data_IF_062365554748
#
_entry.id   IF_062365554748
#
_cell.length_a   1.000
_cell.length_b   1.000
_cell.length_c   1.000
_cell.angle_alpha   90.00
_cell.angle_beta   90.00
_cell.angle_gamma   90.00
#
_symmetry.space_group_name_H-M   'P 1'
#
loop_
_entity.id
_entity.type
_entity.pdbx_description
1 polymer ?
#
# COMPACT_ATOMS: atom_id res chain seq x y z
N UNK A 1 -9.22 -14.98 16.30
CA UNK A 1 -9.30 -14.01 15.90
C UNK A 1 -7.47 -13.05 16.11
N UNK A 2 -7.62 -12.09 15.18
CA UNK A 2 -6.44 -11.59 15.26
C UNK A 2 -6.61 -9.76 15.89
N UNK A 3 -8.02 -10.04 15.60
CA UNK A 3 -8.36 -8.01 15.42
C UNK A 3 -7.62 -7.57 14.37
N UNK A 4 -7.64 -7.73 13.11
CA UNK A 4 -6.94 -6.93 12.33
C UNK A 4 -7.28 -7.37 10.61
N UNK A 5 -7.15 -6.82 9.51
CA UNK A 5 -8.22 -7.17 8.71
C UNK A 5 -7.84 -8.60 7.98
N UNK A 6 -6.47 -9.16 8.32
CA UNK A 6 -5.94 -10.40 8.20
C UNK A 6 -7.40 -11.48 8.78
N UNK A 7 -8.12 -10.90 9.29
CA UNK A 7 -9.02 -11.99 9.55
C UNK A 7 -10.32 -12.49 8.82
N UNK A 8 -10.18 -11.42 7.70
CA UNK A 8 -11.15 -11.75 6.72
C UNK A 8 -10.40 -13.02 5.51
N UNK A 9 -10.67 -14.11 5.61
CA UNK A 9 -9.80 -15.03 4.72
C UNK A 9 -9.29 -14.92 3.46
N UNK A 10 -8.40 -15.18 3.49
CA UNK A 10 -7.29 -15.19 2.10
C UNK A 10 -6.71 -14.10 2.22
N UNK A 11 -6.99 -12.71 2.49
CA UNK A 11 -6.40 -11.67 2.43
C UNK A 11 -5.20 -11.75 3.86
N UNK A 12 -4.38 -11.47 3.26
CA UNK A 12 -2.64 -11.01 3.27
C UNK A 12 -2.40 -9.74 3.79
N UNK A 13 -1.73 -9.47 5.41
CA UNK A 13 -1.06 -7.79 5.24
C UNK A 13 0.19 -7.90 5.30
N UNK A 14 1.01 -6.93 4.91
CA UNK A 14 2.19 -6.63 5.41
C UNK A 14 2.45 -5.33 5.35
N UNK A 15 3.86 -4.56 6.01
CA UNK A 15 4.59 -3.71 5.94
C UNK A 15 6.29 -3.64 5.63
N UNK A 16 6.73 -3.02 5.78
CA UNK A 16 7.94 -2.42 5.63
C UNK A 16 8.17 -0.73 5.94
N UNK A 17 9.17 -0.46 6.54
CA UNK A 17 9.56 1.11 7.00
C UNK A 17 11.28 1.11 7.12
N UNK A 18 12.00 2.52 6.91
CA UNK A 18 12.80 2.74 7.35
C UNK A 18 12.67 3.47 9.01
N UNK A 19 12.64 3.25 10.04
CA UNK A 19 12.69 3.77 11.15
C UNK A 19 13.81 5.15 11.37
N UNK A 20 14.59 5.09 10.88
CA UNK A 20 15.49 6.50 10.54
C UNK A 20 14.60 7.32 9.81
N UNK A 21 14.71 7.13 8.38
CA UNK A 21 13.44 8.18 7.59
C UNK A 21 12.13 8.31 7.98
N UNK A 22 11.86 7.66 9.44
CA UNK A 22 10.47 7.62 9.51
C UNK A 22 9.61 8.13 8.49
N UNK A 23 9.52 7.01 7.81
CA UNK A 23 8.97 6.22 6.35
C UNK A 23 8.33 5.12 6.31
N UNK A 24 7.35 4.45 5.66
CA UNK A 24 7.39 3.32 5.01
C UNK A 24 6.07 2.89 4.30
N UNK A 25 5.27 1.60 4.25
CA UNK A 25 4.77 0.95 3.02
C UNK A 25 4.17 0.03 3.96
N UNK A 26 2.63 0.13 3.71
CA UNK A 26 1.75 -1.64 4.19
C UNK A 26 1.06 -1.71 2.80
N UNK A 27 1.04 -2.97 2.80
CA UNK A 27 0.38 -3.50 1.63
C UNK A 27 -0.90 -4.84 1.98
N UNK A 28 -1.92 -4.40 1.35
CA UNK A 28 -3.08 -5.26 1.87
C UNK A 28 -2.84 -6.55 0.40
N UNK A 29 -2.68 -7.75 0.43
CA UNK A 29 -2.99 -8.61 -0.90
C UNK A 29 -4.14 -9.41 -0.88
N UNK A 30 -4.86 -9.21 -2.06
CA UNK A 30 -6.00 -9.92 -2.09
C UNK A 30 -6.00 -11.58 -2.13
N UNK A 31 -7.02 -12.79 -1.69
CA UNK A 31 -6.67 -13.88 -2.78
C UNK A 31 -6.29 -13.85 -3.92
N UNK A 32 -5.76 -15.05 -4.49
CA UNK A 32 -5.49 -15.27 -5.80
C UNK A 32 -5.98 -15.07 -6.90
N UNK A 33 -7.70 -15.37 -6.73
CA UNK A 33 -8.83 -14.92 -7.49
C UNK A 33 -8.59 -13.14 -7.58
N UNK A 34 -8.32 -12.26 -6.45
CA UNK A 34 -8.37 -11.17 -6.58
C UNK A 34 -9.75 -10.66 -5.97
N UNK A 35 -9.91 -9.09 -5.87
CA UNK A 35 -11.37 -8.64 -4.97
C UNK A 35 -12.02 -7.41 -5.60
N UNK A 36 -13.04 -7.96 -5.35
CA UNK A 36 -13.89 -6.44 -5.88
C UNK A 36 -13.29 -5.29 -4.86
N UNK A 37 -13.30 -4.15 -5.69
CA UNK A 37 -13.23 -3.31 -4.83
C UNK A 37 -13.49 -1.48 -5.41
N UNK A 38 -13.57 -0.71 -4.67
CA UNK A 38 -14.14 0.80 -5.03
C UNK A 38 -13.13 1.70 -4.38
N UNK A 39 -13.24 2.66 -4.78
CA UNK A 39 -12.42 3.83 -4.14
C UNK A 39 -13.08 5.31 -3.68
N UNK A 40 -13.51 5.93 -2.82
CA UNK A 40 -13.68 7.65 -2.27
C UNK A 40 -12.35 8.46 -2.05
N UNK A 41 -12.34 9.13 -2.94
CA UNK A 41 -11.41 10.59 -2.29
C UNK A 41 -12.02 11.46 -1.82
N UNK A 42 -12.04 11.69 -0.52
CA UNK A 42 -12.17 13.29 0.30
C UNK A 42 -11.45 13.76 0.19
N UNK A 43 -9.99 13.60 0.29
CA UNK A 43 -9.15 14.81 0.45
C UNK A 43 -8.90 15.52 -0.63
N UNK A 44 -8.84 16.88 -0.28
CA UNK A 44 -8.62 17.79 -1.32
C UNK A 44 -7.24 17.81 -2.10
N UNK A 45 -6.42 17.21 -1.56
CA UNK A 45 -4.90 17.23 -2.01
C UNK A 45 -4.46 15.34 -2.01
N UNK A 46 -5.68 14.67 -2.78
CA UNK A 46 -5.04 13.36 -3.09
C UNK A 46 -3.71 12.48 -3.85
N UNK A 47 -3.07 12.27 -3.44
CA UNK A 47 -1.76 11.63 -4.02
C UNK A 47 -2.01 9.51 -4.23
N UNK A 48 -2.58 9.42 -5.87
CA UNK A 48 -2.88 8.24 -5.92
C UNK A 48 -2.82 7.52 -7.24
N UNK A 49 -2.48 6.48 -7.31
CA UNK A 49 -2.22 5.67 -8.42
C UNK A 49 -3.45 4.38 -8.50
N UNK A 50 -3.84 4.91 -9.83
CA UNK A 50 -4.71 3.28 -11.36
C UNK A 50 -5.87 2.91 -9.87
N UNK A 51 -6.60 4.34 -9.87
CA UNK A 51 -8.40 4.53 -9.31
C UNK A 51 -9.21 4.27 -10.29
N UNK A 52 -8.82 4.46 -11.86
CA UNK A 52 -10.03 4.37 -12.74
C UNK A 52 -10.27 2.65 -12.45
N UNK A 53 -9.64 1.76 -12.83
CA UNK A 53 -10.21 0.45 -12.50
C UNK A 53 -10.72 0.12 -11.45
N UNK A 54 -11.21 1.16 -10.28
CA UNK A 54 -12.05 0.98 -9.62
C UNK A 54 -13.49 1.37 -9.22
N UNK A 55 -13.84 2.61 -10.83
CA UNK A 55 -15.25 2.79 -11.13
C UNK A 55 -15.74 1.66 -11.71
N UNK A 56 -16.91 1.27 -11.39
CA UNK A 56 -18.25 0.56 -11.71
C UNK A 56 -18.27 -0.03 -12.95
N UNK A 57 -17.82 0.88 -13.66
CA UNK A 57 -17.73 0.91 -15.55
C UNK A 57 -16.71 0.25 -16.53
N UNK A 58 -15.49 -0.05 -15.72
CA UNK A 58 -14.28 -0.47 -15.94
C UNK A 58 -14.56 -2.16 -16.19
N UNK A 59 -13.46 -2.49 -17.42
CA UNK A 59 -13.48 -4.03 -17.63
C UNK A 59 -12.63 -4.54 -16.89
N UNK A 60 -12.52 -4.35 -16.02
CA UNK A 60 -11.46 -4.85 -14.68
C UNK A 60 -12.43 -4.96 -13.26
N UNK A 61 -12.67 -6.03 -13.03
CA UNK A 61 -13.51 -6.64 -12.10
C UNK A 61 -12.94 -6.32 -10.46
N UNK A 62 -11.94 -6.75 -10.18
CA UNK A 62 -10.66 -7.15 -9.21
C UNK A 62 -9.51 -6.94 -9.28
N UNK A 63 -9.33 -6.28 -7.79
CA UNK A 63 -7.56 -5.67 -7.69
C UNK A 63 -7.21 -7.22 -7.36
N UNK A 64 -5.72 -6.99 -7.47
CA UNK A 64 -4.93 -7.74 -6.48
C UNK A 64 -4.45 -7.30 -5.06
N UNK A 65 -4.03 -6.39 -5.00
CA UNK A 65 -3.72 -5.82 -3.67
C UNK A 65 -3.64 -4.29 -3.71
N UNK A 66 -4.06 -3.99 -2.50
CA UNK A 66 -3.55 -2.37 -2.02
C UNK A 66 -2.26 -1.75 -1.72
N UNK A 67 -1.91 -0.46 -2.13
CA UNK A 67 -0.95 -0.28 -0.89
C UNK A 67 -1.17 1.19 -0.79
N UNK A 68 -0.43 1.30 0.45
CA UNK A 68 -0.68 2.58 1.45
C UNK A 68 1.03 3.07 1.88
N UNK A 69 1.35 4.24 1.34
CA UNK A 69 2.90 4.32 1.41
C UNK A 69 2.96 6.23 2.00
N UNK A 70 3.88 5.95 2.87
CA UNK A 70 4.51 7.52 2.74
C UNK A 70 5.23 8.12 2.01
N UNK A 71 6.15 9.36 1.81
CA UNK A 71 7.04 9.77 0.81
C UNK A 71 5.97 10.33 0.07
N UNK A 72 5.01 11.06 0.06
CA UNK A 72 4.31 11.39 -0.56
C UNK A 72 3.90 11.26 -2.34
N UNK A 73 3.89 12.16 -3.07
CA UNK A 73 3.70 11.30 -4.48
C UNK A 73 5.04 10.33 -5.12
N UNK A 74 6.10 10.68 -4.31
CA UNK A 74 7.49 10.10 -4.41
C UNK A 74 6.89 8.38 -3.98
N UNK A 75 6.09 8.59 -3.31
CA UNK A 75 5.79 6.99 -2.81
C UNK A 75 5.32 6.25 -3.40
N UNK A 76 4.36 6.72 -4.76
CA UNK A 76 3.97 5.89 -5.73
C UNK A 76 4.92 4.94 -6.53
N UNK A 77 5.94 5.43 -6.78
CA UNK A 77 7.23 4.59 -6.80
C UNK A 77 7.06 3.03 -6.56
N UNK A 78 6.52 3.21 -5.15
CA UNK A 78 6.31 1.80 -4.46
C UNK A 78 5.67 0.88 -5.15
N UNK A 79 4.47 1.16 -5.50
CA UNK A 79 3.69 0.32 -6.22
C UNK A 79 3.99 -0.68 -7.26
N UNK A 80 5.16 -0.24 -7.66
CA UNK A 80 5.74 -1.16 -8.96
C UNK A 80 6.26 -2.57 -8.18
N UNK A 81 6.91 -2.05 -6.78
CA UNK A 81 7.41 -3.74 -6.45
C UNK A 81 6.12 -4.27 -6.04
N UNK A 82 4.69 -3.73 -5.88
CA UNK A 82 3.85 -4.88 -5.46
C UNK A 82 3.38 -5.32 -6.82
N UNK A 83 3.38 -4.58 -7.92
CA UNK A 83 3.03 -4.97 -9.36
C UNK A 83 4.18 -6.46 -9.61
N UNK A 84 5.45 -6.19 -9.80
CA UNK A 84 6.49 -6.90 -9.88
C UNK A 84 6.08 -8.15 -9.22
N UNK A 85 5.87 -8.37 -7.76
CA UNK A 85 5.76 -9.25 -6.95
C UNK A 85 4.35 -10.39 -7.03
N UNK A 86 3.54 -9.33 -7.40
CA UNK A 86 2.12 -10.28 -8.01
C UNK A 86 2.30 -10.88 -9.52
N UNK A 87 2.96 -9.92 -10.35
CA UNK A 87 3.16 -10.55 -11.68
C UNK A 87 4.08 -11.66 -11.76
N UNK A 88 5.09 -12.41 -10.71
CA UNK A 88 6.03 -13.31 -10.52
C UNK A 88 5.68 -14.09 -9.93
N UNK A 89 3.82 -14.47 -9.34
CA UNK A 89 3.61 -15.52 -8.85
C UNK A 89 1.95 -15.74 -10.29
N UNK A 90 1.67 -15.15 -10.70
CA UNK A 90 1.26 -15.25 -12.06
C UNK A 90 -0.37 -14.45 -11.31
N UNK A 91 -0.15 -13.72 -10.23
CA UNK A 91 -1.54 -12.92 -9.85
C UNK A 91 -1.88 -12.25 -10.50
N UNK A 92 -3.08 -11.96 -11.23
CA UNK A 92 -3.48 -10.48 -11.82
C UNK A 92 -4.38 -10.42 -13.36
N UNK A 93 -4.81 -9.44 -13.62
CA UNK A 93 -5.79 -9.58 -14.43
C UNK A 93 -4.88 -10.03 -16.13
N UNK A 94 -5.79 -11.20 -16.39
CA UNK A 94 -5.40 -11.86 -17.71
C UNK A 94 -5.67 -11.25 -18.71
N UNK A 95 -4.66 -10.96 -19.73
CA UNK A 95 -4.30 -10.61 -20.93
C UNK A 95 -4.01 -11.59 -22.31
N UNK A 96 -3.84 -10.72 -23.36
CA UNK A 96 -3.22 -11.79 -24.23
C UNK A 96 -1.54 -11.02 -24.21
N UNK A 97 -0.96 -10.51 -23.73
CA UNK A 97 0.14 -9.94 -22.91
C UNK A 97 0.83 -10.61 -21.70
N UNK A 98 -0.38 -11.23 -20.97
CA UNK A 98 0.09 -11.44 -19.76
C UNK A 98 -0.57 -11.02 -18.90
N UNK A 99 -0.34 -11.74 -17.66
CA UNK A 99 -0.89 -11.28 -16.43
C UNK A 99 -0.58 -10.19 -15.76
N UNK A 100 -1.51 -9.42 -15.65
CA UNK A 100 -0.91 -7.81 -15.57
C UNK A 100 -2.00 -7.39 -14.39
N UNK A 101 -1.15 -7.03 -13.08
CA UNK A 101 -1.25 -7.04 -11.63
C UNK A 101 -2.10 -5.93 -11.50
N UNK A 102 -3.04 -5.27 -10.60
CA UNK A 102 -4.11 -4.36 -10.44
C UNK A 102 -4.08 -3.61 -9.11
N UNK A 103 -3.27 -2.92 -8.78
CA UNK A 103 -2.64 -2.35 -7.42
C UNK A 103 -2.37 -0.90 -7.43
N UNK A 104 -4.21 -0.46 -6.65
CA UNK A 104 -4.13 1.13 -6.25
C UNK A 104 -3.80 1.63 -5.30
N UNK A 105 -3.15 2.20 -5.46
CA UNK A 105 -2.52 3.00 -4.62
C UNK A 105 -2.59 4.22 -3.67
N UNK A 106 -2.11 4.79 -2.69
CA UNK A 106 -2.88 6.18 -1.92
C UNK A 106 -1.57 6.59 -0.87
N UNK A 107 -0.87 7.70 -0.98
CA UNK A 107 -0.53 7.84 -0.33
C UNK A 107 -0.18 9.17 1.11
N UNK A 108 0.48 8.95 1.93
CA UNK A 108 0.41 10.21 2.92
C UNK A 108 1.35 11.01 2.85
N UNK A 109 1.65 11.98 3.27
CA UNK A 109 2.94 13.10 3.32
C UNK A 109 3.58 12.86 5.09
N UNK A 110 4.70 12.69 4.94
CA UNK A 110 5.58 12.12 6.28
C UNK A 110 7.27 12.89 5.77
N UNK A 111 7.48 13.47 4.90
CA UNK A 111 8.65 14.13 4.23
C UNK A 111 9.11 15.17 5.33
N UNK A 112 8.47 15.77 6.16
CA UNK A 112 8.97 16.73 7.36
C UNK A 112 9.06 16.44 8.33
N UNK A 113 8.94 14.71 8.42
CA UNK A 113 8.71 13.89 9.99
C UNK A 113 10.68 13.88 10.04
N UNK A 114 11.39 12.61 9.24
CA UNK A 114 12.62 12.40 9.26
C UNK A 114 13.51 12.61 8.25
N UNK A 115 13.83 12.20 7.35
CA UNK A 115 14.93 11.90 6.21
C UNK A 115 13.68 12.16 4.74
N UNK A 116 13.67 13.05 4.23
CA UNK A 116 12.59 13.30 2.82
C UNK A 116 13.66 12.72 1.65
N UNK A 117 14.93 12.31 2.08
CA UNK A 117 15.94 12.14 0.98
C UNK A 117 15.70 10.73 0.71
N UNK A 118 14.88 9.63 1.55
CA UNK A 118 14.89 8.64 2.00
C UNK A 118 13.10 7.82 1.97
N UNK A 119 12.68 7.97 0.66
CA UNK A 119 11.41 7.59 0.66
C UNK A 119 10.83 6.14 0.04
N UNK A 120 9.96 5.37 0.36
CA UNK A 120 9.17 4.34 -0.36
C UNK A 120 9.57 3.53 -1.65
N UNK A 121 10.11 3.01 -1.89
CA UNK A 121 10.52 2.32 -3.09
C UNK A 121 9.56 0.88 -3.27
N UNK A 122 10.02 1.15 -4.54
CA UNK A 122 10.09 -0.80 -5.00
C UNK A 122 10.06 -1.30 -4.45
N UNK A 123 11.65 -1.79 -4.33
CA UNK A 123 12.23 -2.70 -3.32
C UNK A 123 11.42 -2.70 -1.68
N UNK A 124 11.39 -1.46 -1.20
CA UNK A 124 10.60 -1.45 -0.17
C UNK A 124 9.43 -2.30 -0.14
N UNK A 125 8.45 -2.34 -0.98
CA UNK A 125 7.15 -2.69 -1.44
C UNK A 125 7.14 -4.20 -1.40
N UNK A 126 8.42 -4.70 -2.29
CA UNK A 126 8.70 -6.15 -2.44
C UNK A 126 9.23 -6.88 -0.76
N UNK A 127 9.42 -5.85 0.13
CA UNK A 127 9.78 -6.19 1.72
C UNK A 127 8.35 -6.30 1.75
N UNK A 128 7.29 -5.60 1.90
CA UNK A 128 6.23 -5.40 2.49
C UNK A 128 5.62 -6.68 2.11
N UNK A 129 4.80 -6.93 0.66
CA UNK A 129 4.51 -7.90 0.28
C UNK A 129 5.22 -9.36 0.51
N UNK A 130 6.50 -9.47 0.90
CA UNK A 130 6.98 -11.04 1.22
C UNK A 130 7.05 -10.90 2.89
N UNK A 131 6.55 -9.86 3.89
CA UNK A 131 6.23 -9.75 5.16
C UNK A 131 5.10 -10.55 5.04
N UNK A 132 4.16 -10.18 3.87
CA UNK A 132 2.52 -10.39 4.39
C UNK A 132 2.12 -11.82 4.02
N UNK A 133 3.21 -12.63 3.08
CA UNK A 133 3.19 -13.95 3.06
C UNK A 133 3.38 -14.64 4.12
N UNK A 134 4.24 -14.12 5.32
CA UNK A 134 4.68 -14.99 6.56
C UNK A 134 3.67 -15.43 6.95
N UNK A 135 2.08 -14.65 6.93
CA UNK A 135 0.98 -14.92 7.97
C UNK A 135 1.74 -14.48 9.24
N UNK A 136 3.08 -13.67 9.32
CA UNK A 136 2.63 -13.15 10.73
C UNK A 136 2.13 -12.06 11.59
N UNK A 137 1.56 -11.38 12.82
CA UNK A 137 0.62 -10.12 13.09
C UNK A 137 1.27 -9.02 12.79
N UNK A 138 0.14 -8.64 12.09
CA UNK A 138 0.39 -7.19 11.55
C UNK A 138 0.44 -6.25 12.99
N UNK A 139 2.04 -5.30 12.56
CA UNK A 139 2.48 -4.58 12.91
C UNK A 139 1.61 -3.29 13.01
N UNK A 140 1.33 -2.70 14.44
CA UNK A 140 0.53 -1.76 14.86
C UNK A 140 1.35 -0.66 14.99
N UNK A 141 0.83 1.05 14.94
CA UNK A 141 1.93 1.89 15.12
C UNK A 141 2.70 2.42 14.09
N UNK A 142 3.88 2.98 14.82
CA UNK A 142 4.72 3.49 13.69
C UNK A 142 5.25 2.49 12.46
N UNK A 143 5.27 1.56 12.04
CA UNK A 143 4.72 0.35 10.86
C UNK A 143 4.54 0.76 9.60
N UNK A 144 5.05 0.33 8.79
CA UNK A 144 4.71 0.56 7.22
C UNK A 144 4.42 2.45 6.92
N UNK A 145 3.15 1.94 6.00
CA UNK A 145 2.56 3.33 6.21
C UNK A 145 2.90 4.44 7.04
N UNK A 146 2.31 3.88 8.81
CA UNK A 146 2.32 4.60 9.28
C UNK A 146 3.29 4.87 10.37
N UNK A 147 4.59 5.03 10.17
CA UNK A 147 5.98 5.25 10.28
C UNK A 147 6.34 6.28 10.89
N UNK A 148 5.52 7.34 9.80
CA UNK A 148 6.36 8.75 9.53
C UNK A 148 4.43 9.34 9.77
N UNK A 149 3.54 8.56 10.18
CA UNK A 149 2.34 9.51 10.14
C UNK A 149 2.22 10.26 11.46
N UNK A 150 1.70 11.40 11.20
CA UNK A 150 0.96 12.35 11.95
C UNK A 150 -0.16 12.58 12.07
N UNK A 151 -0.75 12.82 13.14
CA UNK A 151 -2.33 13.34 13.25
C UNK A 151 -2.18 14.59 13.95
N UNK A 152 -3.60 15.27 14.50
CA UNK A 152 -3.42 16.41 15.51
C UNK A 152 -2.63 17.97 15.54
N UNK A 153 -2.51 17.93 14.12
CA UNK A 153 -1.34 18.67 13.86
C UNK A 153 -1.73 20.28 14.55
N UNK A 154 -2.90 20.56 15.14
CA UNK A 154 -3.42 21.79 15.09
C UNK A 154 -2.82 23.17 16.00
N UNK A 155 -2.02 22.16 16.94
CA UNK A 155 -1.48 23.54 17.81
C UNK A 155 0.07 22.97 17.47
N UNK A 156 0.65 22.94 16.06
CA UNK A 156 2.15 22.59 15.46
C UNK A 156 2.62 20.71 15.04
N UNK A 157 3.20 20.65 14.70
CA UNK A 157 4.14 19.39 14.74
C UNK A 157 5.16 18.69 15.84
N UNK A 158 5.07 19.16 16.86
CA UNK A 158 5.79 19.73 17.69
C UNK A 158 4.75 18.75 18.84
N UNK A 159 3.25 18.45 18.71
CA UNK A 159 2.20 18.11 19.62
C UNK A 159 1.38 16.95 19.14
N UNK A 160 2.20 16.48 17.77
CA UNK A 160 1.33 15.10 16.91
C UNK A 160 1.60 13.96 16.91
#
# INVERSE_FOLDING_TARGET
MRDDITDVPGFLAGSAEDPVALTGCSVVLCPAEGAVAGFDQRGGAGGTRETDPLGVAHIVEKVHGVLLTGGSAFGLDAAGGVVRYLERRGIGFATRGGCVPIVPAAVLYDLGIGRSDLRPDADMAERACSEAETGAALRLGNAGAGCGATIGKILGPARA
#
